data_IF_315331177749
#
_entry.id   IF_315331177749
#
_cell.length_a   1.000
_cell.length_b   1.000
_cell.length_c   1.000
_cell.angle_alpha   90.00
_cell.angle_beta   90.00
_cell.angle_gamma   90.00
#
_symmetry.space_group_name_H-M   'P 1'
#
loop_
_entity.id
_entity.type
_entity.pdbx_description
1 polymer ?
#
# COMPACT_ATOMS: atom_id res chain seq x y z
N UNK A 1 18.96 9.32 8.16
CA UNK A 1 18.04 8.70 8.44
C UNK A 1 17.92 7.75 6.97
N UNK A 2 18.26 6.48 7.25
CA UNK A 2 17.75 5.99 5.94
C UNK A 2 16.69 5.23 6.08
N UNK A 3 16.07 4.27 4.94
CA UNK A 3 15.29 3.12 5.38
C UNK A 3 15.32 2.00 6.20
N UNK A 4 14.58 1.82 7.13
CA UNK A 4 14.69 0.57 8.29
C UNK A 4 15.54 -0.51 7.65
N UNK A 5 14.87 -0.83 6.09
CA UNK A 5 15.71 -1.93 5.45
C UNK A 5 17.37 -1.55 4.77
N UNK A 6 17.61 -0.59 5.37
CA UNK A 6 18.77 -0.36 5.05
C UNK A 6 19.18 -0.31 3.41
N UNK A 7 18.43 0.47 3.23
CA UNK A 7 18.54 1.12 1.54
C UNK A 7 18.10 2.61 1.49
N UNK A 8 18.24 2.97 0.32
CA UNK A 8 17.60 4.08 -0.06
C UNK A 8 15.80 4.14 -0.29
N UNK A 9 15.22 4.76 0.79
CA UNK A 9 13.96 4.69 0.61
C UNK A 9 12.95 5.82 -0.02
N UNK A 10 12.07 5.14 -0.41
CA UNK A 10 11.18 5.81 -1.28
C UNK A 10 9.80 5.68 -1.41
N UNK A 11 8.71 6.15 -1.67
CA UNK A 11 7.40 6.13 -1.79
C UNK A 11 6.65 7.28 -2.53
N UNK A 12 5.51 6.45 -3.81
CA UNK A 12 4.52 7.52 -4.00
C UNK A 12 3.40 7.46 -3.38
N UNK A 13 3.09 8.58 -3.40
CA UNK A 13 1.36 8.71 -2.72
C UNK A 13 0.61 9.64 -3.62
N UNK A 14 -1.02 9.19 -3.60
CA UNK A 14 -1.86 10.00 -4.91
C UNK A 14 -2.77 11.03 -4.16
N UNK A 15 -3.45 11.78 -3.99
CA UNK A 15 -4.65 12.43 -3.27
C UNK A 15 -4.21 13.59 -3.59
N UNK A 16 -4.60 14.40 -2.93
CA UNK A 16 -5.03 16.20 -3.26
C UNK A 16 -3.07 17.06 -2.42
N UNK A 17 -2.63 16.09 -1.30
CA UNK A 17 -1.35 17.25 -1.03
C UNK A 17 -0.73 17.26 -2.09
N UNK A 18 -0.23 16.85 -2.21
CA UNK A 18 0.95 17.44 -3.79
C UNK A 18 0.55 18.34 -4.23
N UNK A 19 -0.72 18.89 -5.08
CA UNK A 19 -1.43 19.48 -5.86
C UNK A 19 -1.81 20.87 -4.73
N UNK A 20 -1.88 20.51 -3.45
CA UNK A 20 -2.18 21.73 -2.48
C UNK A 20 -0.29 22.20 -1.62
N UNK A 21 0.26 21.22 -1.78
CA UNK A 21 1.43 22.26 -1.37
C UNK A 21 2.19 22.84 -2.71
N UNK A 22 2.25 22.20 -3.83
CA UNK A 22 2.54 23.22 -5.09
C UNK A 22 1.28 24.30 -5.38
N UNK A 23 0.49 24.56 -4.69
CA UNK A 23 -0.28 25.42 -5.17
C UNK A 23 -0.38 26.76 -4.02
N UNK A 24 0.38 26.30 -2.65
CA UNK A 24 1.54 27.24 -2.10
C UNK A 24 3.01 27.96 -2.13
N UNK A 25 3.28 26.92 -3.46
CA UNK A 25 4.41 27.82 -3.97
C UNK A 25 5.36 26.49 -3.66
N UNK A 26 5.35 25.74 -2.79
CA UNK A 26 6.21 25.13 -2.64
C UNK A 26 6.56 23.58 -3.28
N UNK A 27 7.62 22.98 -3.97
CA UNK A 27 8.07 22.10 -4.85
C UNK A 27 8.74 21.08 -3.96
N UNK A 28 8.96 21.28 -2.97
CA UNK A 28 9.99 20.11 -2.06
C UNK A 28 10.00 20.73 -0.68
N UNK A 29 9.58 20.03 -0.08
CA UNK A 29 9.82 19.96 1.55
C UNK A 29 10.70 19.28 2.32
N UNK A 30 11.72 19.66 2.86
CA UNK A 30 12.80 18.89 3.28
C UNK A 30 13.31 19.19 5.21
N UNK A 31 12.54 17.76 5.30
CA UNK A 31 12.49 17.74 6.53
C UNK A 31 13.87 17.11 6.99
N UNK A 32 14.30 17.62 8.55
CA UNK A 32 15.67 17.70 9.03
C UNK A 32 15.37 17.75 10.59
N UNK A 33 16.38 16.87 11.20
CA UNK A 33 16.25 16.93 12.32
C UNK A 33 15.12 16.19 13.34
N UNK A 34 14.95 16.38 14.32
CA UNK A 34 13.62 15.51 15.19
C UNK A 34 13.21 16.19 16.24
N UNK A 35 12.13 16.73 16.74
CA UNK A 35 11.73 17.36 17.45
C UNK A 35 11.32 16.27 19.04
N UNK A 36 11.46 17.14 19.65
CA UNK A 36 11.71 16.50 20.92
C UNK A 36 9.94 16.09 21.77
N UNK A 37 9.15 16.25 21.35
CA UNK A 37 7.57 15.93 21.55
C UNK A 37 6.83 15.95 20.31
N UNK A 38 6.16 15.23 20.29
CA UNK A 38 4.94 14.99 19.26
C UNK A 38 4.27 16.54 18.49
N UNK A 39 4.78 16.50 17.59
CA UNK A 39 4.17 17.49 16.51
C UNK A 39 3.88 17.82 15.30
N UNK A 40 3.15 18.48 14.94
CA UNK A 40 2.63 18.13 13.11
C UNK A 40 2.61 19.70 12.51
N UNK A 41 3.19 19.55 10.96
CA UNK A 41 3.81 20.58 10.59
C UNK A 41 2.17 21.50 9.97
N UNK A 42 1.95 22.22 10.21
CA UNK A 42 1.22 23.43 9.29
C UNK A 42 1.66 24.46 8.89
N UNK A 43 1.04 24.15 7.37
CA UNK A 43 1.67 25.14 6.32
C UNK A 43 -0.19 25.84 6.02
N UNK A 44 -0.70 26.92 5.82
CA UNK A 44 -1.62 28.17 5.01
C UNK A 44 -0.51 29.36 4.39
N UNK A 45 -0.94 28.79 2.94
CA UNK A 45 -0.25 29.65 1.97
C UNK A 45 0.72 29.95 2.56
N UNK A 46 2.06 31.02 2.76
CA UNK A 46 3.25 31.77 2.99
C UNK A 46 3.67 31.43 4.37
N UNK A 47 2.81 30.62 5.54
CA UNK A 47 3.07 30.56 7.02
C UNK A 47 3.08 29.07 7.08
N UNK A 48 4.35 28.83 7.86
CA UNK A 48 5.09 27.33 8.01
C UNK A 48 4.86 27.41 9.68
N UNK A 49 4.26 26.38 10.19
CA UNK A 49 4.63 26.39 12.05
C UNK A 49 4.69 24.86 12.11
N UNK A 50 5.43 24.64 13.33
CA UNK A 50 5.35 23.26 13.97
C UNK A 50 4.81 23.54 15.22
N UNK A 51 3.18 22.79 15.56
CA UNK A 51 2.48 22.91 16.13
C UNK A 51 2.49 21.33 17.17
N UNK A 52 1.91 21.36 18.49
CA UNK A 52 2.30 20.50 19.27
C UNK A 52 0.51 19.16 18.86
N UNK A 53 1.41 17.79 18.62
CA UNK A 53 0.89 17.22 18.41
C UNK A 53 0.67 15.49 19.84
N UNK A 54 0.79 15.96 20.68
CA UNK A 54 0.53 15.30 21.98
C UNK A 54 -0.82 14.86 21.90
N UNK A 55 -1.86 15.24 21.38
CA UNK A 55 -3.47 14.67 21.65
C UNK A 55 -3.74 14.04 20.13
N UNK A 56 -3.01 13.99 19.67
CA UNK A 56 -2.74 13.30 18.13
C UNK A 56 -2.46 11.92 18.20
N UNK A 57 -1.14 12.08 18.87
CA UNK A 57 0.03 10.86 19.33
C UNK A 57 -0.77 9.46 19.77
N UNK A 58 -0.66 8.07 19.17
CA UNK A 58 -1.45 7.51 19.62
C UNK A 58 -2.68 7.12 18.72
N UNK A 59 -3.40 8.35 17.87
CA UNK A 59 -4.56 8.08 17.17
C UNK A 59 -4.08 7.14 15.92
N UNK A 60 -5.00 6.70 15.19
CA UNK A 60 -5.06 5.90 14.06
C UNK A 60 -5.10 7.31 12.98
N UNK A 61 -4.88 7.35 11.58
CA UNK A 61 -4.38 7.93 10.58
C UNK A 61 -5.82 8.36 10.25
N UNK A 62 -7.11 8.09 10.18
CA UNK A 62 -8.16 8.48 9.88
C UNK A 62 -8.36 9.70 11.19
N UNK A 63 -8.78 9.06 11.82
CA UNK A 63 -9.17 10.07 13.48
C UNK A 63 -7.95 10.76 13.62
N UNK A 64 -6.90 10.81 13.52
CA UNK A 64 -5.87 11.95 13.45
C UNK A 64 -6.05 13.13 12.67
N UNK A 65 -6.71 12.56 11.07
CA UNK A 65 -6.85 13.71 10.01
C UNK A 65 -8.65 14.57 10.33
N UNK A 66 -9.24 13.15 11.06
CA UNK A 66 -10.65 13.72 11.15
C UNK A 66 -10.92 15.23 12.72
N UNK A 67 -9.53 14.80 13.56
CA UNK A 67 -9.57 15.80 14.15
C UNK A 67 -8.94 17.09 14.39
N UNK A 68 -7.86 16.79 13.12
CA UNK A 68 -7.59 17.71 12.54
C UNK A 68 -8.22 18.87 11.45
N UNK A 69 -8.91 18.26 11.40
CA UNK A 69 -10.17 19.33 10.20
C UNK A 69 -11.00 20.20 11.11
N UNK A 70 -11.35 18.89 12.16
CA UNK A 70 -12.29 19.37 12.95
C UNK A 70 -11.64 20.57 14.18
N UNK A 71 -10.52 20.62 14.53
CA UNK A 71 -9.72 21.88 15.09
C UNK A 71 -9.41 22.79 14.39
N UNK A 72 -9.14 22.81 13.00
CA UNK A 72 -8.45 23.54 12.29
C UNK A 72 -9.66 24.34 11.49
N UNK A 73 -10.98 23.95 11.53
CA UNK A 73 -12.38 23.95 11.04
C UNK A 73 -12.24 23.98 9.34
N UNK A 74 -11.81 23.22 8.82
CA UNK A 74 -11.66 23.29 7.33
C UNK A 74 -11.30 21.90 6.98
N UNK A 75 -12.93 21.35 5.79
CA UNK A 75 -12.78 19.95 5.46
C UNK A 75 -11.63 19.78 4.05
N UNK A 76 -11.29 21.26 3.74
CA UNK A 76 -10.34 20.89 2.75
C UNK A 76 -9.13 21.33 2.98
N UNK A 77 -8.78 20.39 4.00
CA UNK A 77 -7.50 20.55 4.33
C UNK A 77 -6.75 19.01 3.78
N UNK A 78 -5.27 19.29 3.28
CA UNK A 78 -5.01 18.11 2.67
C UNK A 78 -3.43 17.68 3.74
N UNK A 79 -3.82 16.27 4.24
CA UNK A 79 -3.21 16.25 5.18
C UNK A 79 -2.36 14.68 4.74
N UNK A 80 -1.06 14.64 5.57
CA UNK A 80 -0.25 13.35 5.53
C UNK A 80 0.02 12.94 7.07
N UNK A 81 -0.66 12.21 7.18
CA UNK A 81 -0.20 11.29 8.67
C UNK A 81 0.66 10.04 8.95
N UNK A 82 0.52 9.80 9.89
CA UNK A 82 1.47 8.16 10.45
C UNK A 82 0.35 7.91 11.40
N UNK A 83 -0.38 6.45 11.47
CA UNK A 83 -0.65 5.93 12.48
C UNK A 83 0.39 5.31 13.70
N UNK A 84 -0.26 4.67 14.62
CA UNK A 84 0.86 3.61 15.34
C UNK A 84 2.17 2.81 14.50
N UNK A 85 1.52 2.50 13.38
CA UNK A 85 2.72 1.69 13.37
C UNK A 85 4.15 2.65 12.63
N UNK A 86 4.26 3.44 12.40
CA UNK A 86 5.29 4.68 12.32
C UNK A 86 5.53 4.95 13.80
N UNK A 87 4.30 5.68 14.31
CA UNK A 87 5.05 6.01 15.62
C UNK A 87 5.21 4.66 16.72
N UNK A 88 5.67 3.49 17.04
CA UNK A 88 5.56 2.58 17.48
C UNK A 88 7.12 2.18 16.70
N UNK A 89 7.69 2.07 15.44
CA UNK A 89 8.49 2.25 14.96
C UNK A 89 8.78 0.43 14.31
N UNK A 90 7.69 0.68 13.38
CA UNK A 90 7.62 -0.91 12.82
C UNK A 90 8.40 -0.35 11.48
N UNK A 91 9.14 -1.64 11.06
CA UNK A 91 10.23 -0.94 9.76
C UNK A 91 9.19 -1.01 8.51
N UNK A 92 8.20 -1.12 8.24
CA UNK A 92 7.44 -0.79 7.10
C UNK A 92 5.88 -0.29 7.65
N UNK A 93 6.04 0.69 8.41
CA UNK A 93 5.08 2.09 8.97
C UNK A 93 5.23 2.63 7.86
N UNK A 94 3.87 3.46 7.14
CA UNK A 94 3.59 4.08 5.99
C UNK A 94 3.34 5.18 6.42
N UNK A 95 3.01 6.54 5.59
CA UNK A 95 2.36 7.36 5.49
C UNK A 95 1.07 7.54 4.98
N UNK A 96 -0.06 7.84 5.00
CA UNK A 96 -1.40 7.92 4.75
C UNK A 96 -1.72 9.33 4.24
N UNK A 97 -1.90 9.59 3.23
CA UNK A 97 -2.80 10.75 2.66
C UNK A 97 -4.64 10.69 2.60
N UNK A 98 -5.24 11.61 2.79
CA UNK A 98 -6.86 11.30 3.05
C UNK A 98 -7.12 10.21 3.79
N UNK A 99 -8.03 8.58 3.22
CA UNK A 99 -8.57 7.79 3.58
C UNK A 99 -7.98 6.18 3.29
N UNK A 100 -7.52 6.78 1.78
CA UNK A 100 -7.05 5.57 1.10
C UNK A 100 -5.83 5.47 -0.07
N UNK A 101 -4.88 7.07 0.55
CA UNK A 101 -3.57 7.00 -0.45
C UNK A 101 -2.68 6.50 0.41
N UNK A 102 -1.50 6.03 0.41
CA UNK A 102 -0.89 5.35 1.01
C UNK A 102 0.45 5.54 0.41
N UNK A 103 1.38 6.29 0.94
CA UNK A 103 2.98 6.57 0.95
C UNK A 103 3.73 5.47 1.37
N UNK A 104 3.02 3.97 1.12
CA UNK A 104 3.27 2.50 1.84
C UNK A 104 4.56 2.01 1.80
N UNK A 105 5.68 1.93 1.05
CA UNK A 105 6.69 1.01 1.38
C UNK A 105 7.81 1.78 1.82
N UNK A 106 8.93 0.91 2.12
CA UNK A 106 10.44 1.86 2.80
C UNK A 106 10.07 2.37 3.62
N UNK A 107 9.13 2.20 4.66
CA UNK A 107 9.03 2.22 6.43
C UNK A 107 9.28 3.93 6.29
N UNK A 108 8.80 5.00 5.20
CA UNK A 108 8.96 6.33 5.81
C UNK A 108 8.12 7.05 6.40
N UNK A 109 6.94 5.84 6.81
CA UNK A 109 6.04 6.52 8.07
C UNK A 109 6.78 6.51 9.03
N UNK A 110 7.43 5.21 9.59
CA UNK A 110 8.64 5.14 10.46
C UNK A 110 9.78 5.94 10.91
N UNK A 111 10.43 7.05 9.63
CA UNK A 111 11.34 7.79 9.66
C UNK A 111 10.58 9.07 9.91
N UNK A 112 9.09 9.59 9.85
CA UNK A 112 8.15 10.37 10.04
C UNK A 112 7.79 10.12 11.34
N UNK A 113 7.80 9.19 12.28
CA UNK A 113 7.59 8.92 13.21
C UNK A 113 8.83 8.86 14.57
N UNK A 114 9.70 8.62 14.01
CA UNK A 114 10.89 8.83 14.32
C UNK A 114 11.38 10.38 14.89
N UNK A 115 11.13 11.06 13.61
CA UNK A 115 11.29 12.46 13.98
C UNK A 115 10.17 12.95 15.32
N UNK A 116 9.19 12.58 15.81
CA UNK A 116 8.01 12.81 16.48
C UNK A 116 7.13 13.29 15.35
N UNK A 117 7.13 13.12 14.27
CA UNK A 117 5.87 14.44 13.63
C UNK A 117 5.21 13.42 12.95
N UNK A 118 3.87 13.88 13.59
CA UNK A 118 2.62 12.84 13.67
C UNK A 118 1.95 13.32 12.08
N UNK A 119 1.90 14.50 11.51
CA UNK A 119 1.22 14.55 10.60
C UNK A 119 1.77 16.01 9.70
N UNK A 120 1.94 16.05 8.57
CA UNK A 120 1.90 17.72 7.54
C UNK A 120 0.59 17.88 7.14
N UNK A 121 0.11 19.19 7.57
CA UNK A 121 -0.86 19.28 7.14
C UNK A 121 -1.08 21.08 6.18
N UNK A 122 -1.55 20.62 5.10
CA UNK A 122 -2.06 21.67 3.74
C UNK A 122 -3.13 22.25 4.13
N UNK A 123 -2.82 24.09 4.32
CA UNK A 123 -4.27 24.72 3.81
C UNK A 123 -3.89 25.34 2.26
N UNK A 124 -4.31 25.04 1.08
CA UNK A 124 -4.13 25.44 0.28
C UNK A 124 -4.79 26.89 0.33
N UNK A 125 -3.91 27.80 -0.47
CA UNK A 125 -4.23 29.33 -0.50
C UNK A 125 -5.72 29.53 -1.45
N UNK A 126 -7.23 30.94 -1.32
CA UNK A 126 -7.53 31.08 -2.53
C UNK A 126 -7.08 31.20 -4.18
N UNK A 127 -5.79 32.13 -4.16
CA UNK A 127 -5.57 32.08 -5.03
C UNK A 127 -4.18 30.98 -5.49
N UNK A 128 -4.06 30.39 -6.61
CA UNK A 128 -2.67 29.68 -6.68
C UNK A 128 -1.67 29.84 -7.31
N UNK A 129 -0.63 30.36 -6.39
CA UNK A 129 1.09 30.40 -7.13
C UNK A 129 0.84 29.78 -8.64
N UNK A 130 1.26 30.95 -9.55
CA UNK A 130 1.34 30.50 -11.38
C UNK A 130 2.24 29.58 -11.33
N UNK A 131 2.23 28.07 -11.21
CA UNK A 131 3.30 27.43 -11.90
C UNK A 131 2.43 27.16 -13.07
N UNK A 132 2.53 28.19 -13.89
CA UNK A 132 2.00 28.03 -15.22
C UNK A 132 2.62 27.79 -16.23
N UNK A 133 2.32 26.67 -17.07
CA UNK A 133 3.76 26.66 -18.58
C UNK A 133 3.00 27.82 -19.02
N UNK A 134 4.82 27.96 -19.66
CA UNK A 134 4.39 29.47 -20.50
C UNK A 134 3.88 29.58 -21.90
N UNK A 135 4.14 27.92 -22.46
CA UNK A 135 3.35 27.29 -23.99
C UNK A 135 2.00 27.03 -23.61
N UNK A 136 1.16 27.32 -24.18
CA UNK A 136 -0.31 26.42 -24.50
C UNK A 136 0.04 24.99 -24.51
N UNK A 137 -0.94 24.16 -23.58
CA UNK A 137 -0.56 22.80 -23.23
C UNK A 137 -1.95 22.37 -23.56
N UNK A 138 -2.87 23.17 -23.88
CA UNK A 138 -4.52 22.67 -23.99
C UNK A 138 -4.49 21.05 -24.64
N UNK A 139 -3.90 21.41 -26.04
CA UNK A 139 -4.29 20.40 -26.79
C UNK A 139 -3.28 19.27 -26.68
N UNK A 140 -2.14 19.08 -25.89
CA UNK A 140 -1.55 18.15 -25.56
C UNK A 140 -2.33 17.36 -24.33
N UNK A 141 -3.19 17.90 -23.40
CA UNK A 141 -3.82 17.55 -22.36
C UNK A 141 -5.00 16.89 -22.87
N UNK A 142 -5.93 17.07 -23.68
CA UNK A 142 -7.04 16.93 -24.83
C UNK A 142 -6.63 15.80 -25.26
N UNK A 143 -5.19 15.20 -26.02
CA UNK A 143 -4.68 14.16 -26.61
C UNK A 143 -4.52 13.52 -25.94
N UNK A 144 -3.73 13.60 -24.96
CA UNK A 144 -3.63 12.34 -23.50
C UNK A 144 -4.81 11.88 -22.67
N UNK A 145 -5.60 12.60 -22.76
CA UNK A 145 -7.34 12.48 -21.98
C UNK A 145 -7.66 11.93 -23.08
N UNK A 146 -8.37 11.70 -23.93
CA UNK A 146 -8.63 10.77 -25.17
C UNK A 146 -7.75 9.56 -25.15
N UNK A 147 -6.47 10.11 -25.26
CA UNK A 147 -6.01 8.13 -25.39
C UNK A 147 -6.27 7.36 -24.10
N UNK A 148 -6.01 8.21 -22.94
CA UNK A 148 -6.54 7.22 -21.34
C UNK A 148 -7.67 6.94 -21.36
N UNK A 149 -8.94 7.55 -21.94
CA UNK A 149 -10.71 7.33 -22.06
C UNK A 149 -10.83 6.52 -23.10
N UNK A 150 -9.77 6.13 -24.37
CA UNK A 150 -10.09 4.72 -25.13
C UNK A 150 -9.31 4.43 -24.85
N UNK A 151 -8.32 3.63 -23.85
CA UNK A 151 -7.69 2.46 -23.76
C UNK A 151 -8.30 1.54 -23.28
N UNK A 152 -8.21 0.57 -23.25
CA UNK A 152 -8.90 -1.13 -23.23
C UNK A 152 -9.24 -1.16 -21.12
N UNK A 153 -8.01 -0.49 -20.58
CA UNK A 153 -8.33 -0.97 -19.27
C UNK A 153 -9.33 0.51 -18.35
N UNK A 154 -9.63 1.21 -19.13
CA UNK A 154 -9.64 2.59 -18.51
C UNK A 154 -11.55 2.19 -17.72
N UNK A 155 -12.27 1.68 -18.53
CA UNK A 155 -13.28 1.58 -17.99
C UNK A 155 -13.44 0.30 -16.84
N UNK A 156 -12.28 -0.72 -17.05
CA UNK A 156 -12.37 -1.32 -15.62
C UNK A 156 -11.88 -1.02 -14.43
N UNK A 157 -10.18 -0.11 -14.52
CA UNK A 157 -9.90 0.57 -13.35
C UNK A 157 -10.76 1.64 -12.93
N UNK A 158 -11.79 2.37 -13.93
CA UNK A 158 -12.95 3.47 -13.42
C UNK A 158 -14.03 2.40 -12.71
N UNK A 159 -14.10 1.30 -12.73
CA UNK A 159 -15.46 0.59 -12.69
C UNK A 159 -14.76 0.02 -11.05
N UNK A 160 -13.55 -0.74 -11.28
CA UNK A 160 -13.51 -1.78 -10.21
C UNK A 160 -12.04 -1.36 -9.50
N UNK A 161 -11.25 0.00 -9.92
CA UNK A 161 -9.81 0.03 -9.65
C UNK A 161 -9.21 -1.04 -9.45
N UNK A 162 -8.57 -1.39 -8.84
CA UNK A 162 -6.90 -2.50 -8.89
C UNK A 162 -7.56 -3.59 -8.19
N UNK A 163 -8.50 -3.58 -7.03
CA UNK A 163 -8.90 -4.79 -6.94
C UNK A 163 -10.04 -5.25 -7.59
N UNK A 164 -10.45 -5.01 -8.88
CA UNK A 164 -10.40 -5.58 -9.54
C UNK A 164 -10.34 -6.74 -10.38
N UNK A 165 -8.86 -6.80 -10.39
CA UNK A 165 -7.44 -7.45 -11.15
C UNK A 165 -7.45 -9.04 -10.14
N UNK A 166 -7.45 -9.36 -9.16
CA UNK A 166 -7.37 -10.59 -8.39
C UNK A 166 -7.54 -11.94 -9.40
N UNK A 167 -8.74 -12.03 -10.44
CA UNK A 167 -9.05 -13.04 -11.21
C UNK A 167 -7.92 -13.10 -12.56
N UNK A 168 -7.88 -12.52 -12.93
CA UNK A 168 -6.34 -11.76 -13.98
C UNK A 168 -5.87 -12.35 -13.44
N UNK A 169 -5.08 -12.01 -12.33
CA UNK A 169 -3.62 -12.22 -11.97
C UNK A 169 -3.32 -13.92 -11.62
N UNK A 170 -4.98 -14.48 -11.28
CA UNK A 170 -4.86 -15.85 -10.99
C UNK A 170 -4.86 -16.73 -12.77
N UNK A 171 -5.16 -15.88 -13.84
CA UNK A 171 -5.71 -16.89 -14.58
C UNK A 171 -4.37 -16.63 -15.24
N UNK A 172 -3.83 -15.60 -15.31
CA UNK A 172 -2.05 -15.52 -15.64
C UNK A 172 -1.27 -16.23 -15.19
N UNK A 173 -1.43 -16.58 -13.52
CA UNK A 173 -0.87 -18.00 -13.17
C UNK A 173 0.37 -16.70 -12.69
N UNK A 174 0.28 -15.68 -12.04
CA UNK A 174 0.62 -14.83 -11.50
C UNK A 174 0.72 -14.14 -10.34
N UNK A 175 -0.34 -15.34 -9.46
CA UNK A 175 -0.80 -14.69 -8.14
C UNK A 175 -0.48 -15.93 -6.76
N UNK A 176 0.44 -14.93 -6.32
CA UNK A 176 0.97 -15.35 -4.95
C UNK A 176 0.11 -15.80 -4.05
N UNK A 177 0.33 -17.08 -3.80
CA UNK A 177 -0.16 -18.18 -2.64
C UNK A 177 -0.07 -19.00 -1.93
N UNK A 178 -0.33 -18.65 -0.79
CA UNK A 178 0.27 -19.32 0.82
C UNK A 178 1.85 -18.98 0.80
N UNK A 179 2.66 -17.75 0.75
CA UNK A 179 3.55 -17.52 1.27
C UNK A 179 4.68 -18.29 -0.52
N UNK A 180 4.17 -17.39 -1.63
CA UNK A 180 5.05 -18.62 -2.79
C UNK A 180 4.71 -19.82 -2.88
N UNK A 181 4.51 -20.42 -2.32
CA UNK A 181 4.36 -21.98 -2.48
C UNK A 181 3.25 -22.14 -3.93
N UNK A 182 2.48 -21.34 -4.17
CA UNK A 182 1.84 -21.86 -5.72
C UNK A 182 1.47 -20.52 -6.24
N UNK A 183 1.18 -20.47 -7.86
CA UNK A 183 0.70 -19.11 -8.16
C UNK A 183 -1.10 -18.98 -8.96
N UNK A 184 -1.61 -20.03 -8.20
CA UNK A 184 -2.87 -20.12 -8.58
C UNK A 184 -3.58 -19.62 -7.08
N UNK A 185 -4.86 -19.39 -6.82
CA UNK A 185 -5.71 -19.49 -5.36
C UNK A 185 -7.07 -19.90 -6.30
N UNK A 186 -7.35 -20.79 -5.54
CA UNK A 186 -8.79 -21.54 -5.83
C UNK A 186 -9.86 -20.39 -4.91
N UNK A 187 -9.46 -19.60 -4.09
CA UNK A 187 -10.44 -18.73 -3.88
C UNK A 187 -10.43 -16.94 -4.42
N UNK A 188 -9.72 -17.02 -5.57
CA UNK A 188 -9.66 -15.84 -6.38
C UNK A 188 -10.63 -15.26 -6.39
N UNK A 189 -11.87 -15.63 -7.29
CA UNK A 189 -12.68 -15.19 -7.35
C UNK A 189 -13.68 -14.53 -6.02
N UNK A 190 -13.73 -15.30 -5.32
CA UNK A 190 -14.50 -14.86 -4.19
C UNK A 190 -14.02 -13.57 -3.46
N UNK A 191 -12.57 -13.26 -3.84
CA UNK A 191 -11.67 -12.18 -3.18
C UNK A 191 -11.95 -11.08 -4.16
N UNK A 192 -12.32 -11.51 -5.55
CA UNK A 192 -12.41 -10.73 -6.70
C UNK A 192 -12.63 -9.07 -6.26
N UNK A 193 -12.32 -7.73 -6.11
CA UNK A 193 -12.95 -6.81 -6.03
C UNK A 193 -14.25 -6.23 -6.99
N UNK A 194 -14.18 -6.78 -8.27
CA UNK A 194 -15.47 -6.55 -8.78
C UNK A 194 -16.89 -6.82 -7.56
N UNK A 195 -16.75 -8.13 -6.99
CA UNK A 195 -17.93 -8.13 -5.80
C UNK A 195 -17.96 -6.91 -4.65
N UNK A 196 -17.37 -6.06 -4.64
CA UNK A 196 -17.71 -5.07 -3.98
C UNK A 196 -18.66 -3.98 -4.73
N UNK A 197 -19.44 -4.23 -6.13
CA UNK A 197 -19.83 -3.32 -6.82
C UNK A 197 -21.20 -2.54 -6.40
N UNK A 198 -21.75 -3.65 -5.57
CA UNK A 198 -23.26 -3.38 -4.80
C UNK A 198 -22.30 -2.82 -3.34
N UNK A 199 -21.62 -2.68 -2.99
CA UNK A 199 -21.31 -1.89 -1.64
C UNK A 199 -20.60 -0.25 -2.03
N UNK A 200 -20.34 0.02 -3.11
CA UNK A 200 -19.71 0.79 -3.38
C UNK A 200 -20.93 2.11 -3.01
N UNK A 201 -20.60 3.34 -2.06
CA UNK A 201 -21.52 4.03 -2.15
C UNK A 201 -20.95 5.53 -2.76
N UNK A 202 -19.94 5.68 -2.95
CA UNK A 202 -19.10 7.19 -3.53
C UNK A 202 -17.57 6.45 -4.72
N UNK A 203 -17.80 6.84 -5.35
CA UNK A 203 -16.10 6.79 -6.52
C UNK A 203 -15.72 8.08 -6.22
N UNK A 204 -14.33 8.08 -6.68
CA UNK A 204 -13.33 9.14 -5.88
C UNK A 204 -12.03 8.85 -6.53
N UNK A 205 -11.14 9.93 -6.88
CA UNK A 205 -9.96 9.65 -6.91
C UNK A 205 -8.75 10.53 -7.22
N UNK A 206 -7.52 10.78 -7.08
CA UNK A 206 -6.78 11.65 -7.66
C UNK A 206 -7.13 12.86 -8.14
N UNK A 207 -6.73 14.42 -7.50
CA UNK A 207 -7.25 15.42 -8.15
C UNK A 207 -6.68 15.59 -9.84
N UNK A 208 -8.24 15.78 -10.45
CA UNK A 208 -7.70 15.89 -12.52
C UNK A 208 -7.58 14.71 -12.86
N UNK A 209 -7.63 13.20 -12.31
CA UNK A 209 -7.13 12.10 -12.64
C UNK A 209 -8.70 11.98 -13.43
N UNK A 210 -9.36 10.94 -14.63
CA UNK A 210 -10.54 10.77 -15.07
C UNK A 210 -10.84 9.28 -14.99
N UNK A 211 -9.68 8.57 -14.34
CA UNK A 211 -10.17 7.11 -13.82
C UNK A 211 -11.00 7.02 -12.67
N UNK A 212 -10.83 7.95 -11.82
CA UNK A 212 -11.38 7.70 -10.43
C UNK A 212 -11.46 6.27 -9.82
N UNK A 213 -10.50 5.88 -9.56
CA UNK A 213 -10.03 4.31 -9.22
C UNK A 213 -10.02 3.81 -7.73
N UNK A 214 -10.81 4.97 -6.82
CA UNK A 214 -11.25 4.98 -5.41
C UNK A 214 -12.39 4.89 -5.37
N UNK A 215 -13.19 4.32 -3.91
CA UNK A 215 -14.48 4.15 -3.43
C UNK A 215 -14.78 4.12 -2.38
N UNK A 216 -15.54 4.97 -1.80
CA UNK A 216 -16.23 4.41 -0.93
C UNK A 216 -16.94 3.32 -0.37
N UNK A 217 -16.91 2.68 0.91
CA UNK A 217 -17.56 1.49 0.78
C UNK A 217 -18.41 1.12 1.84
N UNK A 218 -20.02 0.80 1.54
CA UNK A 218 -20.56 0.70 3.45
C UNK A 218 -21.44 -0.83 2.93
N UNK A 219 -21.29 -1.40 4.04
CA UNK A 219 -21.62 -3.05 3.87
C UNK A 219 -23.15 -3.10 4.92
N UNK A 220 -23.74 -4.02 4.59
CA UNK A 220 -24.84 -3.46 5.09
C UNK A 220 -25.04 -5.44 6.22
N UNK A 221 -24.27 -6.43 6.13
CA UNK A 221 -24.15 -7.21 6.38
C UNK A 221 -22.60 -7.92 7.07
N UNK A 222 -22.77 -8.57 8.09
CA UNK A 222 -20.79 -9.12 8.66
C UNK A 222 -19.88 -8.24 9.34
N UNK A 223 -19.04 -8.22 9.11
CA UNK A 223 -17.97 -7.95 10.43
C UNK A 223 -17.98 -5.72 9.67
N UNK A 224 -18.37 -5.53 8.79
CA UNK A 224 -18.24 -4.24 8.28
C UNK A 224 -19.14 -3.40 7.93
N UNK A 225 -20.58 -3.90 8.93
CA UNK A 225 -21.98 -3.84 8.90
C UNK A 225 -22.04 -2.14 9.57
N UNK A 226 -22.36 -1.28 8.60
CA UNK A 226 -22.43 0.20 9.36
C UNK A 226 -20.95 0.61 9.72
N UNK A 227 -20.08 0.01 9.20
CA UNK A 227 -18.21 0.71 9.09
C UNK A 227 -18.06 1.34 8.02
N UNK A 228 -17.81 2.90 8.54
CA UNK A 228 -16.97 3.33 7.05
C UNK A 228 -15.77 2.42 6.45
N UNK A 229 -15.63 1.87 5.14
CA UNK A 229 -14.29 1.22 4.62
C UNK A 229 -14.14 1.84 3.42
N UNK A 230 -12.92 2.11 3.03
CA UNK A 230 -12.51 2.14 1.25
C UNK A 230 -11.97 1.14 0.96
N UNK A 231 -12.11 0.97 -1.00
CA UNK A 231 -12.36 0.14 -1.65
C UNK A 231 -10.23 -0.44 -1.18
N UNK A 232 -9.81 -1.65 -1.31
CA UNK A 232 -8.38 -1.90 -1.18
C UNK A 232 -8.25 -1.51 -2.33
N UNK A 233 -6.53 -1.57 -2.66
CA UNK A 233 -6.17 -1.52 -4.53
C UNK A 233 -5.36 -3.05 -4.66
N UNK A 234 -4.91 -3.49 -5.91
CA UNK A 234 -4.63 -4.55 -5.83
C UNK A 234 -3.34 -5.50 -5.33
N UNK A 235 -2.52 -4.95 -4.63
CA UNK A 235 -1.70 -5.45 -3.97
C UNK A 235 -2.07 -5.91 -2.83
N UNK A 236 -2.84 -4.98 -1.89
CA UNK A 236 -3.40 -5.36 -0.71
C UNK A 236 -4.53 -6.65 -0.58
N UNK A 237 -4.89 -6.78 -1.95
CA UNK A 237 -5.93 -7.90 -2.15
C UNK A 237 -5.53 -9.18 -2.88
N UNK A 238 -4.38 -9.35 -3.25
CA UNK A 238 -3.23 -10.29 -2.97
C UNK A 238 -2.25 -10.18 -1.84
N UNK A 239 -1.70 -9.52 -1.50
CA UNK A 239 -1.26 -9.74 -0.24
C UNK A 239 -1.65 -10.34 1.03
N UNK A 240 -3.13 -9.54 1.15
CA UNK A 240 -4.01 -9.82 2.64
C UNK A 240 -4.93 -11.51 1.86
N UNK A 241 -5.53 -11.46 0.83
CA UNK A 241 -6.17 -11.74 0.38
C UNK A 241 -5.07 -13.52 0.22
N UNK A 242 -5.16 -13.81 -1.13
CA UNK A 242 -4.20 -15.72 -1.86
C UNK A 242 -3.00 -15.64 -0.82
N UNK A 243 -2.17 -14.52 -0.80
CA UNK A 243 -0.60 -15.07 -0.21
C UNK A 243 -1.14 -15.68 1.00
N UNK A 244 -1.81 -14.90 1.73
CA UNK A 244 -2.14 -15.27 3.35
C UNK A 244 -3.30 -16.91 3.09
N UNK A 245 -3.71 -17.17 2.05
CA UNK A 245 -4.63 -18.32 1.77
C UNK A 245 -6.13 -17.43 2.63
N UNK A 246 -6.22 -16.24 2.72
CA UNK A 246 -7.85 -15.84 3.15
C UNK A 246 -8.83 -15.85 1.71
N UNK A 247 -10.12 -16.11 1.44
CA UNK A 247 -10.97 -16.39 0.77
C UNK A 247 -12.03 -15.18 1.24
N UNK A 248 -12.20 -14.50 2.31
CA UNK A 248 -13.12 -13.87 2.45
C UNK A 248 -13.27 -12.48 2.19
N UNK A 249 -13.56 -11.56 1.28
CA UNK A 249 -13.68 -10.18 0.82
C UNK A 249 -13.68 -9.27 1.80
N UNK A 250 -15.12 -9.35 2.83
CA UNK A 250 -15.20 -8.68 3.97
C UNK A 250 -14.34 -9.06 4.34
N UNK A 251 -13.62 -9.90 5.16
CA UNK A 251 -12.33 -9.54 6.34
C UNK A 251 -10.82 -9.36 5.80
N UNK A 252 -10.99 -9.03 4.42
CA UNK A 252 -9.90 -8.46 3.18
C UNK A 252 -9.96 -7.14 3.21
N UNK A 253 -10.84 -6.51 3.28
CA UNK A 253 -11.25 -5.38 3.19
C UNK A 253 -10.99 -4.78 4.56
N UNK A 254 -11.48 -5.51 5.45
CA UNK A 254 -11.33 -4.88 6.34
C UNK A 254 -9.70 -4.66 7.08
N UNK A 255 -8.85 -5.74 6.71
CA UNK A 255 -7.53 -6.00 7.11
C UNK A 255 -7.40 -5.07 6.79
N UNK A 256 -7.12 -4.70 4.97
CA UNK A 256 -6.72 -3.46 4.69
C UNK A 256 -6.90 -2.37 5.25
N UNK A 257 -7.99 -1.80 5.54
CA UNK A 257 -8.18 -0.62 6.14
C UNK A 257 -7.77 -0.50 7.45
N UNK A 258 -7.69 -1.97 7.69
CA UNK A 258 -6.98 -1.65 9.20
C UNK A 258 -5.56 -1.18 9.18
N UNK A 259 -4.38 -1.86 8.35
CA UNK A 259 -3.39 -1.36 7.63
C UNK A 259 -3.41 0.09 7.54
N UNK A 260 -4.16 0.75 6.84
CA UNK A 260 -4.38 1.82 6.76
C UNK A 260 -4.83 2.91 7.62
N UNK A 261 -5.34 2.57 8.36
CA UNK A 261 -5.65 3.14 9.71
C UNK A 261 -4.57 3.16 10.77
N UNK A 262 -4.04 1.99 10.88
CA UNK A 262 -2.96 2.05 11.65
C UNK A 262 -1.43 2.48 11.28
N UNK A 263 -1.55 2.69 9.87
CA UNK A 263 -0.30 3.42 9.15
C UNK A 263 0.57 2.23 8.87
N UNK A 264 0.08 1.10 8.48
CA UNK A 264 1.22 -0.05 8.03
C UNK A 264 1.01 -0.26 6.81
N UNK A 265 2.38 -0.94 5.70
CA UNK A 265 2.41 -0.82 4.31
C UNK A 265 1.18 -2.63 4.26
N UNK A 266 -0.02 -2.46 3.59
CA UNK A 266 -0.50 -3.74 3.48
C UNK A 266 0.48 -4.74 2.66
N UNK A 267 1.44 -4.46 1.62
CA UNK A 267 2.23 -5.49 0.97
C UNK A 267 3.11 -5.98 2.23
N UNK A 268 3.70 -5.39 2.96
CA UNK A 268 4.66 -5.77 3.43
C UNK A 268 3.96 -6.44 5.41
N UNK A 269 2.96 -5.97 5.62
CA UNK A 269 1.77 -6.74 6.65
C UNK A 269 1.54 -7.91 6.14
N UNK A 270 1.05 -7.75 5.16
CA UNK A 270 0.21 -9.46 4.40
C UNK A 270 1.64 -10.34 3.86
N UNK A 271 2.75 -9.62 3.76
CA UNK A 271 4.22 -10.49 3.41
C UNK A 271 4.44 -11.67 4.49
N UNK A 272 4.39 -10.08 5.61
CA UNK A 272 4.39 -10.89 7.21
C UNK A 272 4.13 -12.01 7.44
N UNK A 273 2.75 -12.02 7.66
CA UNK A 273 1.48 -12.77 7.88
C UNK A 273 2.20 -13.96 7.08
N UNK A 274 1.47 -13.78 5.77
CA UNK A 274 1.85 -14.88 4.85
C UNK A 274 3.74 -15.95 5.14
N UNK A 275 4.34 -15.68 5.32
CA UNK A 275 5.94 -16.25 6.04
C UNK A 275 5.42 -16.45 7.71
N UNK A 276 4.44 -16.24 8.61
CA UNK A 276 4.20 -16.99 9.86
C UNK A 276 3.62 -17.68 9.56
N UNK A 277 2.22 -17.70 8.62
CA UNK A 277 1.68 -19.00 8.66
C UNK A 277 2.27 -20.14 8.14
N UNK A 278 3.42 -19.50 7.14
CA UNK A 278 3.95 -20.74 5.91
C UNK A 278 4.94 -21.77 7.23
N UNK A 279 5.83 -20.86 7.93
CA UNK A 279 6.35 -21.61 8.98
C UNK A 279 4.96 -22.11 10.25
N UNK A 280 4.70 -21.41 10.74
CA UNK A 280 3.50 -22.05 11.00
C UNK A 280 2.86 -24.00 10.68
N UNK A 281 2.74 -23.33 9.25
CA UNK A 281 1.88 -24.75 8.89
C UNK A 281 3.52 -26.17 8.60
N UNK A 282 4.48 -25.38 8.56
CA UNK A 282 5.62 -26.22 8.54
C UNK A 282 6.27 -27.32 10.19
N UNK A 283 5.32 -26.53 10.69
CA UNK A 283 5.75 -26.88 11.93
C UNK A 283 7.17 -26.27 12.62
N UNK A 284 7.80 -25.11 12.31
CA UNK A 284 8.63 -24.34 12.50
C UNK A 284 8.46 -23.50 14.04
N UNK A 285 7.50 -23.01 13.49
CA UNK A 285 6.68 -21.71 14.92
C UNK A 285 5.48 -22.74 15.10
N UNK A 286 5.51 -22.81 16.37
CA UNK A 286 4.29 -23.67 17.34
C UNK A 286 2.95 -22.31 17.96
N UNK A 287 2.06 -22.91 18.53
CA UNK A 287 1.47 -21.83 18.76
C UNK A 287 1.94 -21.29 20.80
N UNK A 288 3.04 -22.02 20.72
CA UNK A 288 3.49 -21.23 21.87
C UNK A 288 4.47 -19.90 21.47
N UNK A 289 5.11 -20.32 20.13
CA UNK A 289 6.35 -19.06 19.99
C UNK A 289 5.38 -17.79 19.41
N UNK A 290 3.99 -17.96 19.39
CA UNK A 290 2.67 -17.35 18.89
C UNK A 290 2.22 -16.87 20.01
N UNK A 291 2.81 -16.86 21.37
CA UNK A 291 1.15 -16.39 22.09
C UNK A 291 0.01 -16.68 22.23
N UNK A 292 0.07 -18.48 21.49
CA UNK A 292 -1.47 -19.17 21.64
C UNK A 292 -2.04 -18.96 20.31
N UNK A 293 -2.03 -17.69 19.51
CA UNK A 293 -2.39 -17.69 18.20
C UNK A 293 -2.20 -18.95 17.36
N UNK A 294 -3.51 -19.12 16.48
CA UNK A 294 -3.92 -19.81 15.63
C UNK A 294 -3.46 -19.37 13.93
N UNK A 295 -2.23 -19.92 13.59
CA UNK A 295 -1.95 -19.40 12.00
C UNK A 295 -2.14 -20.03 11.09
N UNK A 296 -3.06 -20.97 10.80
CA UNK A 296 -3.47 -21.65 9.94
C UNK A 296 -3.83 -20.39 8.71
N UNK A 297 -3.48 -21.56 7.28
CA UNK A 297 -3.78 -20.34 6.39
C UNK A 297 -5.37 -19.81 6.42
N UNK A 298 -5.66 -18.43 6.31
CA UNK A 298 -6.72 -17.73 5.88
C UNK A 298 -7.21 -17.60 7.40
N UNK A 299 -6.92 -17.51 8.17
CA UNK A 299 -7.57 -17.12 9.83
C UNK A 299 -7.63 -15.74 9.70
N UNK A 300 -8.31 -15.58 9.90
CA UNK A 300 -8.63 -13.57 9.45
C UNK A 300 -8.45 -12.95 10.89
N UNK A 301 -8.88 -13.76 11.70
CA UNK A 301 -8.98 -13.08 13.04
C UNK A 301 -7.08 -13.12 13.71
N UNK A 302 -6.92 -14.07 13.28
CA UNK A 302 -5.25 -14.22 13.61
C UNK A 302 -4.18 -13.05 12.76
N UNK A 303 -5.05 -12.59 11.60
CA UNK A 303 -4.37 -11.56 10.71
C UNK A 303 -4.33 -10.37 11.63
N UNK A 304 -5.46 -10.39 12.10
CA UNK A 304 -5.62 -9.13 12.41
C UNK A 304 -5.31 -8.52 13.68
N UNK A 305 -5.26 -9.70 14.39
CA UNK A 305 -4.33 -9.54 15.83
C UNK A 305 -2.94 -9.40 15.37
N UNK A 306 -2.52 -10.13 14.48
CA UNK A 306 -1.09 -9.70 14.13
C UNK A 306 -1.09 -8.18 13.21
N UNK A 307 -2.04 -7.76 12.62
CA UNK A 307 -1.71 -6.41 12.23
C UNK A 307 -1.34 -5.56 13.42
N UNK A 308 -2.30 -5.70 14.58
CA UNK A 308 -2.51 -4.97 15.80
C UNK A 308 -1.25 -4.96 16.67
N UNK A 309 -0.69 -6.18 16.53
CA UNK A 309 0.65 -6.62 17.34
C UNK A 309 1.96 -6.01 16.71
N UNK A 310 1.70 -6.25 15.56
CA UNK A 310 2.95 -5.21 14.62
C UNK A 310 2.51 -3.45 15.00
N UNK A 311 1.74 -2.90 14.77
CA UNK A 311 1.41 -1.18 15.04
C UNK A 311 1.73 -1.33 16.04
N UNK A 312 1.62 -2.07 17.41
CA UNK A 312 2.19 -1.59 18.61
C UNK A 312 2.95 -1.79 19.56
N UNK A 313 3.85 -2.75 18.37
CA UNK A 313 5.49 -3.24 18.79
C UNK A 313 4.85 -4.62 20.21
N UNK A 314 3.76 -4.93 20.27
CA UNK A 314 3.46 -6.04 21.05
C UNK A 314 3.41 -7.49 20.22
N UNK A 315 3.31 -8.55 21.52
CA UNK A 315 3.73 -10.15 21.14
C UNK A 315 4.50 -10.40 20.43
N UNK A 316 4.05 -11.69 19.61
CA UNK A 316 4.44 -11.81 18.49
C UNK A 316 4.82 -11.04 17.07
N UNK A 317 3.80 -9.38 17.22
CA UNK A 317 3.82 -9.02 16.14
C UNK A 317 4.73 -7.76 16.52
N UNK A 318 5.54 -8.10 17.33
CA UNK A 318 6.95 -7.20 17.90
C UNK A 318 8.21 -7.47 16.70
N UNK A 319 8.53 -9.07 16.57
CA UNK A 319 9.00 -9.67 16.04
C UNK A 319 8.63 -9.33 14.79
N UNK A 320 7.72 -9.58 13.70
CA UNK A 320 6.81 -9.53 12.51
C UNK A 320 6.93 -7.92 12.17
N UNK A 321 7.21 -6.84 12.98
CA UNK A 321 7.06 -5.52 12.89
C UNK A 321 8.24 -5.46 12.20
N UNK A 322 9.61 -5.89 12.42
CA UNK A 322 11.12 -5.94 11.98
C UNK A 322 11.16 -6.21 10.44
N UNK A 323 9.97 -6.73 9.80
CA UNK A 323 9.75 -7.17 8.43
C UNK A 323 10.57 -8.56 7.76
N UNK A 324 10.34 -9.06 7.08
CA UNK A 324 10.69 -11.07 7.10
C UNK A 324 11.85 -11.05 6.84
N UNK A 325 13.26 -10.26 6.71
CA UNK A 325 14.24 -10.94 6.74
C UNK A 325 14.82 -10.58 8.48
N UNK A 326 14.59 -9.82 9.00
CA UNK A 326 14.49 -9.91 10.41
C UNK A 326 14.27 -10.35 11.21
N UNK A 327 12.75 -10.97 10.96
CA UNK A 327 11.78 -11.43 11.88
C UNK A 327 12.30 -13.07 11.45
N UNK A 328 12.70 -13.50 10.01
CA UNK A 328 13.62 -14.93 9.83
C UNK A 328 14.38 -14.98 10.77
N UNK A 329 15.54 -14.07 10.73
CA UNK A 329 16.65 -14.47 11.47
C UNK A 329 16.02 -14.32 13.27
N UNK A 330 15.74 -13.71 13.66
CA UNK A 330 15.11 -14.12 15.11
C UNK A 330 14.65 -15.34 15.79
N UNK A 331 13.70 -15.59 14.50
CA UNK A 331 12.98 -16.93 14.66
C UNK A 331 13.74 -18.03 15.03
N UNK A 332 14.82 -18.00 13.88
CA UNK A 332 16.32 -18.99 13.24
C UNK A 332 15.21 -20.27 13.02
N UNK A 333 16.15 -21.40 13.45
CA UNK A 333 15.16 -22.74 12.98
C UNK A 333 14.93 -22.92 11.40
N UNK A 334 15.65 -22.05 10.60
CA UNK A 334 15.61 -22.21 8.53
C UNK A 334 14.83 -21.02 8.02
N UNK A 335 13.92 -20.58 9.08
CA UNK A 335 13.03 -19.83 9.00
C UNK A 335 13.60 -18.88 7.81
N UNK A 336 14.51 -18.37 7.25
CA UNK A 336 15.53 -18.13 6.30
C UNK A 336 15.18 -18.12 4.87
N UNK A 337 14.69 -19.47 4.64
CA UNK A 337 14.74 -20.11 3.91
C UNK A 337 12.96 -19.36 3.65
N UNK A 338 12.53 -19.57 4.07
CA UNK A 338 10.75 -18.94 3.64
C UNK A 338 11.08 -17.25 3.22
N UNK A 339 11.79 -16.60 3.77
CA UNK A 339 11.78 -15.45 3.79
C UNK A 339 11.73 -14.76 2.48
N UNK A 340 10.77 -14.21 1.42
CA UNK A 340 11.03 -13.96 0.46
C UNK A 340 10.92 -12.41 0.36
N UNK A 341 12.12 -11.53 0.23
CA UNK A 341 12.47 -10.52 0.28
C UNK A 341 13.61 -10.49 -0.72
N UNK A 342 14.01 -9.08 -1.57
CA UNK A 342 15.32 -8.42 -1.95
C UNK A 342 15.48 -7.36 -1.24
N UNK A 343 16.84 -7.39 -0.90
CA UNK A 343 17.57 -6.24 0.16
C UNK A 343 16.43 -5.97 0.90
N UNK A 344 15.62 -6.84 1.86
CA UNK A 344 15.08 -6.70 2.78
C UNK A 344 13.82 -6.40 2.69
N UNK A 345 13.68 -5.88 2.11
CA UNK A 345 11.96 -5.29 1.51
C UNK A 345 11.28 -6.34 0.88
N UNK A 346 10.15 -6.87 1.55
CA UNK A 346 8.93 -8.24 1.06
C UNK A 346 8.85 -7.99 -0.40
N UNK A 347 8.65 -9.43 -0.89
CA UNK A 347 8.03 -9.26 -2.37
C UNK A 347 6.52 -9.11 -2.59
N UNK A 348 6.29 -8.23 -3.39
CA UNK A 348 5.33 -7.85 -3.68
C UNK A 348 4.09 -9.55 -4.53
N UNK A 349 3.11 -9.01 -4.42
CA UNK A 349 1.92 -9.78 -4.76
C UNK A 349 1.92 -10.48 -6.23
N UNK A 350 2.89 -10.32 -6.89
CA UNK A 350 3.06 -11.07 -7.79
C UNK A 350 4.03 -12.27 -7.98
N UNK A 351 3.57 -13.59 -8.02
CA UNK A 351 4.59 -14.31 -8.54
C UNK A 351 5.48 -14.16 -9.52
N UNK A 352 6.98 -14.36 -9.10
CA UNK A 352 8.28 -14.10 -10.26
C UNK A 352 7.74 -15.12 -11.39
N UNK A 353 7.76 -16.55 -10.92
CA UNK A 353 7.73 -17.62 -11.75
C UNK A 353 7.66 -17.25 -13.06
N UNK A 354 6.13 -16.64 -13.25
CA UNK A 354 5.87 -16.96 -14.86
C UNK A 354 6.01 -15.36 -15.11
N UNK A 355 7.09 -14.29 -14.70
CA UNK A 355 7.15 -13.02 -15.04
C UNK A 355 8.58 -12.97 -14.79
N UNK A 356 9.70 -12.89 -15.66
CA UNK A 356 10.79 -12.88 -15.66
C UNK A 356 11.29 -11.93 -15.52
N UNK A 357 10.73 -10.81 -16.15
CA UNK A 357 11.10 -9.01 -16.27
C UNK A 357 10.87 -8.73 -15.25
N UNK A 358 9.38 -9.33 -14.72
CA UNK A 358 9.01 -8.64 -12.96
C UNK A 358 9.99 -9.23 -11.90
N UNK A 359 10.33 -10.69 -12.13
CA UNK A 359 11.65 -10.91 -11.30
C UNK A 359 12.66 -10.52 -11.25
N UNK A 360 12.89 -9.97 -12.34
CA UNK A 360 14.40 -8.96 -13.09
C UNK A 360 14.08 -7.72 -12.04
N UNK A 361 12.72 -7.45 -12.08
CA UNK A 361 12.84 -5.53 -12.03
C UNK A 361 12.99 -5.90 -10.10
N UNK A 362 12.49 -7.09 -9.83
CA UNK A 362 12.41 -7.08 -7.78
C UNK A 362 14.02 -7.17 -7.82
N UNK A 363 14.94 -7.52 -8.34
CA UNK A 363 16.05 -8.06 -8.25
C UNK A 363 16.75 -7.07 -8.19
N UNK A 364 17.15 -6.34 -9.27
CA UNK A 364 17.61 -4.98 -10.00
C UNK A 364 17.05 -3.56 -9.03
N UNK A 365 15.90 -3.39 -8.50
CA UNK A 365 15.21 -2.43 -8.07
C UNK A 365 15.89 -2.24 -6.57
N UNK A 366 15.97 -0.13 -6.92
CA UNK A 366 16.96 0.22 -5.69
C UNK A 366 16.64 0.19 -4.15
N UNK A 367 15.53 0.02 -4.31
CA UNK A 367 15.12 -0.30 -2.95
C UNK A 367 14.28 -1.57 -2.96
N UNK A 368 14.54 -2.63 -3.16
CA UNK A 368 14.29 -3.81 -2.40
C UNK A 368 13.46 -4.37 -3.70
N UNK A 369 12.62 -5.51 -3.53
CA UNK A 369 11.32 -5.67 -4.04
C UNK A 369 10.32 -5.27 -4.66
N UNK A 370 10.50 -4.37 -5.30
CA UNK A 370 9.45 -3.96 -6.06
C UNK A 370 9.30 -3.41 -7.30
N UNK A 371 8.27 -3.80 -8.20
CA UNK A 371 7.74 -3.53 -9.50
C UNK A 371 7.66 -1.88 -10.08
N UNK A 372 7.45 -1.36 -9.47
CA UNK A 372 7.77 0.07 -9.81
C UNK A 372 8.86 0.69 -10.29
N UNK A 373 9.86 0.61 -10.18
CA UNK A 373 11.65 0.92 -10.68
C UNK A 373 11.30 0.49 -11.53
N UNK A 374 10.71 -0.79 -12.46
CA UNK A 374 10.52 -1.43 -13.31
C UNK A 374 9.46 -2.41 -14.01
N UNK A 375 8.14 -1.82 -14.24
CA UNK A 375 7.08 -2.37 -14.51
C UNK A 375 7.61 -2.94 -15.86
N UNK A 376 7.71 -4.21 -16.02
CA UNK A 376 8.06 -5.15 -16.89
C UNK A 376 6.71 -5.30 -18.10
N UNK A 377 5.06 -4.37 -18.41
CA UNK A 377 4.50 -4.67 -18.74
C UNK A 377 4.04 -5.12 -20.33
N UNK A 378 5.75 -5.04 -20.90
CA UNK A 378 5.14 -5.75 -22.26
C UNK A 378 5.13 -7.46 -21.83
N UNK A 379 5.75 -7.70 -20.67
CA UNK A 379 5.32 -8.98 -20.86
C UNK A 379 4.12 -10.08 -20.82
N UNK A 380 2.83 -9.18 -20.47
CA UNK A 380 1.81 -9.63 -20.20
C UNK A 380 0.71 -8.80 -21.37
N UNK A 381 1.32 -7.57 -21.86
CA UNK A 381 0.31 -6.88 -22.46
C UNK A 381 0.47 -7.17 -23.91
N UNK A 382 1.18 -7.14 -24.20
CA UNK A 382 2.13 -7.30 -25.73
C UNK A 382 1.70 -8.55 -26.35
N UNK A 383 1.18 -8.19 -27.43
CA UNK A 383 0.37 -9.71 -28.28
C UNK A 383 1.53 -10.38 -29.13
N UNK A 384 1.93 -11.47 -28.92
CA UNK A 384 2.99 -12.23 -29.61
C UNK A 384 3.49 -11.57 -31.07
N UNK A 385 2.48 -11.35 -32.20
CA UNK A 385 2.48 -10.53 -33.49
C UNK A 385 3.73 -9.30 -33.04
N UNK A 386 3.14 -8.36 -32.01
CA UNK A 386 4.14 -7.43 -31.60
C UNK A 386 5.31 -7.37 -31.33
N UNK A 387 5.41 -8.43 -30.28
CA UNK A 387 6.77 -8.92 -29.71
C UNK A 387 7.52 -9.37 -30.88
N UNK A 388 7.25 -10.20 -31.51
CA UNK A 388 7.81 -10.97 -33.04
C UNK A 388 8.08 -9.88 -33.80
N UNK A 389 7.38 -8.76 -34.09
CA UNK A 389 7.90 -7.70 -34.73
C UNK A 389 9.28 -6.62 -34.34
N UNK A 390 9.15 -6.78 -32.69
CA UNK A 390 10.22 -5.73 -32.21
C UNK A 390 11.36 -6.45 -31.74
N UNK A 391 11.17 -8.07 -31.13
CA UNK A 391 12.41 -8.50 -30.79
C UNK A 391 12.47 -9.73 -31.10
N UNK A 392 12.02 -10.08 -32.17
CA UNK A 392 12.56 -11.30 -33.23
C UNK A 392 11.50 -12.64 -32.74
N UNK A 393 11.00 -12.50 -31.59
CA UNK A 393 10.42 -13.85 -31.14
C UNK A 393 8.90 -13.47 -30.43
N UNK A 394 8.10 -14.23 -30.35
CA UNK A 394 7.20 -14.26 -29.91
C UNK A 394 6.82 -14.63 -28.23
N UNK A 395 8.26 -15.21 -27.74
CA UNK A 395 8.31 -15.81 -26.40
C UNK A 395 8.73 -14.61 -25.55
N UNK A 396 9.03 -13.36 -26.45
CA UNK A 396 9.99 -12.02 -25.32
C UNK A 396 8.55 -11.57 -24.31
N UNK A 397 6.96 -12.22 -24.48
CA UNK A 397 5.99 -11.73 -23.96
C UNK A 397 4.87 -12.80 -24.22
N UNK A 398 5.03 -14.29 -23.64
CA UNK A 398 5.03 -15.49 -23.10
C UNK A 398 5.81 -15.82 -21.54
N UNK A 399 4.62 -15.31 -20.78
CA UNK A 399 4.54 -15.16 -18.97
C UNK A 399 5.26 -16.78 -18.90
N UNK A 400 4.37 -17.78 -19.76
CA UNK A 400 4.70 -19.34 -19.35
C UNK A 400 6.18 -19.47 -20.14
N UNK A 401 6.86 -19.06 -20.78
CA UNK A 401 7.73 -19.41 -21.60
C UNK A 401 9.57 -19.34 -20.87
#
# INVERSE_FOLDING_TARGET
LNSPFGVLGGSNVGGGFGASLRSCGIQQLVLRGQASRPVYLWIDGESVEIRNAKSLWGKDTWETQDQLKTNLGSEKLKILAIGPGGENGCDFGCIISERDHAAGRTGMGTVMGFKNLKAIVVKAPKSQAAFRPKNDIHEAIKRYLWQMKNSPEFKTMKEHGGAGYVNWANELGILATRNYRDYHFEGAERIDGKNLKENITRKHGCPRCPVQCKADLRFSTGRLKGKEAVRPEFEPMLALGAKCGLNDLQTLVYLDNLCTRLGLDSISAGTVIAFAMDLFDRGILTKSDTGGLDLNWGNGEAMETLIRQMAYGEGFGRILAKGVRQAAQIIGRGAEHYAAHIKGLEMAGYHPYNMMGTALGYSVSSRGADFSDVYATLEYKWLPDKATKVFGTPVSTDPRS
#
